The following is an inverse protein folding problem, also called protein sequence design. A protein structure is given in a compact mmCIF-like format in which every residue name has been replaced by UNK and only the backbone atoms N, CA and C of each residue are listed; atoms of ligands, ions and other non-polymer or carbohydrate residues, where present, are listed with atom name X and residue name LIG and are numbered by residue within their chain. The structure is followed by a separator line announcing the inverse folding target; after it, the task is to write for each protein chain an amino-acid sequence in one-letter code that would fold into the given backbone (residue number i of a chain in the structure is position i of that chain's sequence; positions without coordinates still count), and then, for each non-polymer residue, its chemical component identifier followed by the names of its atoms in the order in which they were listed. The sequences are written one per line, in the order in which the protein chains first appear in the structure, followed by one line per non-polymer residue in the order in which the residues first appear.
data_IF_987658480973
#
_entry.id   IF_987658480973
#
_cell.length_a   1.000
_cell.length_b   1.000
_cell.length_c   1.000
_cell.angle_alpha   90.00
_cell.angle_beta   90.00
_cell.angle_gamma   90.00
#
_symmetry.space_group_name_H-M   'P 1'
#
loop_
_entity.id
_entity.type
_entity.pdbx_description
1 polymer ?
#
# COMPACT_ATOMS: atom_id res chain seq x y z
N UNK A 1 18.20 9.10 -7.04
CA UNK A 1 17.54 8.96 -8.65
C UNK A 1 16.95 10.53 -8.64
N UNK A 2 16.93 11.53 -8.09
CA UNK A 2 17.02 13.14 -8.51
C UNK A 2 18.09 13.58 -8.99
N UNK A 3 19.73 12.83 -8.26
CA UNK A 3 20.71 13.52 -8.61
C UNK A 3 21.43 12.93 -9.76
N UNK A 4 20.44 12.16 -11.06
CA UNK A 4 20.92 11.11 -11.91
C UNK A 4 22.35 10.33 -12.00
N UNK A 5 22.60 9.96 -10.85
CA UNK A 5 23.51 8.91 -10.55
C UNK A 5 22.87 7.55 -10.36
N UNK A 6 21.81 7.54 -10.65
CA UNK A 6 21.25 5.62 -10.56
C UNK A 6 20.46 6.00 -11.82
N UNK A 7 20.44 5.44 -13.03
CA UNK A 7 19.27 5.76 -14.13
C UNK A 7 19.40 3.81 -14.03
N UNK A 8 17.57 3.55 -13.30
CA UNK A 8 17.80 1.92 -13.86
C UNK A 8 17.49 1.99 -15.19
N UNK A 9 17.66 1.21 -15.60
CA UNK A 9 17.34 0.90 -17.59
C UNK A 9 16.26 -0.07 -17.20
N UNK A 10 14.74 0.14 -17.98
CA UNK A 10 13.72 0.03 -17.78
C UNK A 10 13.50 -1.30 -18.83
N UNK A 11 14.59 -1.29 -19.91
CA UNK A 11 14.71 -2.71 -21.06
C UNK A 11 15.04 -4.10 -20.22
N UNK A 12 15.89 -3.91 -19.11
CA UNK A 12 16.59 -5.35 -18.53
C UNK A 12 15.51 -6.66 -18.08
N UNK A 13 13.88 -6.18 -18.52
CA UNK A 13 13.15 -7.40 -17.72
C UNK A 13 12.69 -8.61 -19.05
N UNK A 14 13.43 -9.63 -18.22
CA UNK A 14 13.25 -10.88 -19.60
C UNK A 14 12.08 -11.00 -20.16
N UNK A 15 11.15 -11.18 -21.00
CA UNK A 15 9.95 -11.62 -21.21
C UNK A 15 9.50 -12.81 -20.38
N UNK A 16 10.44 -13.59 -19.85
CA UNK A 16 10.07 -15.04 -19.57
C UNK A 16 9.31 -14.72 -17.50
N UNK A 17 10.07 -13.28 -17.49
CA UNK A 17 9.49 -13.03 -15.83
C UNK A 17 8.03 -12.43 -16.48
N UNK A 18 7.53 -12.34 -16.95
CA UNK A 18 6.36 -11.77 -17.41
C UNK A 18 5.27 -12.39 -16.35
N UNK A 19 4.60 -11.97 -15.35
CA UNK A 19 3.48 -12.62 -15.14
C UNK A 19 2.43 -11.54 -15.16
N UNK A 20 1.00 -12.77 -15.82
CA UNK A 20 -0.37 -12.37 -15.87
C UNK A 20 -0.95 -12.64 -15.03
N UNK A 21 -1.85 -11.95 -14.53
CA UNK A 21 -3.20 -12.56 -13.49
C UNK A 21 -4.38 -12.94 -13.93
N UNK A 22 -4.71 -13.92 -14.56
CA UNK A 22 -6.23 -13.91 -15.73
C UNK A 22 -7.29 -13.36 -15.22
N UNK A 23 -7.56 -13.33 -14.02
CA UNK A 23 -8.62 -12.60 -13.41
C UNK A 23 -8.85 -11.33 -13.25
N UNK A 24 -7.37 -10.62 -12.66
CA UNK A 24 -7.77 -8.94 -13.00
C UNK A 24 -7.19 -8.57 -13.77
N UNK A 25 -6.90 -9.22 -15.35
CA UNK A 25 -6.08 -8.72 -16.73
C UNK A 25 -4.99 -8.18 -16.18
N UNK A 26 -4.44 -8.22 -15.19
CA UNK A 26 -3.20 -7.37 -14.63
C UNK A 26 -1.91 -8.10 -15.19
N UNK A 27 -0.85 -7.56 -15.94
CA UNK A 27 -0.11 -8.16 -16.22
C UNK A 27 1.18 -7.19 -15.91
N UNK A 28 2.59 -7.95 -15.41
CA UNK A 28 3.98 -7.26 -14.67
C UNK A 28 4.87 -7.82 -15.39
N UNK A 29 5.87 -6.83 -15.81
CA UNK A 29 6.97 -7.46 -16.27
C UNK A 29 7.69 -8.08 -15.86
N UNK A 30 7.51 -8.17 -14.18
CA UNK A 30 8.71 -9.63 -13.56
C UNK A 30 7.98 -9.55 -12.54
N UNK A 31 7.83 -10.85 -11.44
CA UNK A 31 7.14 -11.09 -10.17
C UNK A 31 7.97 -10.30 -8.76
N UNK A 32 8.74 -9.26 -8.92
CA UNK A 32 9.09 -8.84 -7.78
C UNK A 32 8.47 -7.56 -7.74
N UNK A 33 7.92 -6.88 -6.78
CA UNK A 33 7.10 -5.95 -6.52
C UNK A 33 7.54 -5.71 -5.20
N UNK A 34 7.52 -4.17 -4.75
CA UNK A 34 7.65 -3.25 -3.82
C UNK A 34 6.68 -3.33 -2.74
N UNK A 35 6.77 -4.32 -1.50
CA UNK A 35 5.25 -4.43 -0.42
C UNK A 35 5.14 -2.53 0.32
N UNK A 36 3.72 -2.26 0.24
CA UNK A 36 3.24 -1.66 1.32
C UNK A 36 4.62 -1.44 2.22
N UNK A 37 4.07 -0.36 2.98
CA UNK A 37 5.05 -0.23 4.66
C UNK A 37 6.44 0.80 3.84
N UNK A 38 6.86 1.12 2.80
CA UNK A 38 7.90 1.38 2.05
C UNK A 38 7.93 2.89 1.71
N UNK A 39 6.73 2.77 0.66
CA UNK A 39 5.86 4.22 0.44
C UNK A 39 4.31 4.26 1.21
N UNK A 40 4.83 4.80 2.28
CA UNK A 40 3.38 5.12 2.85
C UNK A 40 2.70 6.27 2.60
N UNK A 41 3.16 7.41 1.38
CA UNK A 41 2.72 8.22 1.25
C UNK A 41 2.65 8.43 -0.38
N UNK A 42 2.93 7.82 -1.20
CA UNK A 42 2.63 7.25 -2.56
C UNK A 42 4.08 8.90 -2.86
N UNK A 43 5.19 8.99 -2.57
CA UNK A 43 6.19 9.69 -3.05
C UNK A 43 7.05 9.49 -3.75
N UNK A 44 7.62 7.82 -3.98
CA UNK A 44 8.67 7.10 -4.76
C UNK A 44 8.46 6.23 -5.67
N UNK A 45 6.89 6.77 -6.20
CA UNK A 45 6.46 5.68 -6.99
C UNK A 45 7.05 5.09 -8.39
N UNK A 46 7.38 6.62 -9.07
CA UNK A 46 7.70 6.32 -10.10
C UNK A 46 9.40 6.09 -10.39
N UNK A 47 10.13 6.62 -8.96
CA UNK A 47 11.34 5.98 -9.03
C UNK A 47 11.78 4.74 -8.59
N UNK A 48 10.26 3.82 -7.81
CA UNK A 48 10.86 2.12 -7.40
C UNK A 48 10.34 1.73 -9.18
N UNK A 49 9.15 2.04 -9.84
CA UNK A 49 9.21 1.03 -10.99
C UNK A 49 10.08 1.37 -11.41
N UNK A 50 10.64 2.83 -12.12
CA UNK A 50 11.76 2.70 -12.90
C UNK A 50 13.35 2.15 -12.09
N UNK A 51 13.70 1.85 -10.97
CA UNK A 51 14.31 0.52 -10.15
C UNK A 51 14.34 -0.35 -10.93
N UNK A 52 13.20 -0.69 -11.62
CA UNK A 52 12.99 -2.55 -11.89
C UNK A 52 11.69 -3.36 -11.33
N UNK A 53 11.02 -2.98 -10.43
CA UNK A 53 9.88 -3.29 -9.77
C UNK A 53 9.18 -3.91 -10.64
N UNK A 54 8.08 -5.02 -10.72
CA UNK A 54 7.39 -5.10 -11.89
C UNK A 54 6.02 -4.27 -11.36
N UNK A 55 5.93 -4.22 -10.35
CA UNK A 55 5.11 -3.17 -9.48
C UNK A 55 4.69 -2.73 -8.01
N UNK A 56 4.27 -1.66 -7.94
CA UNK A 56 4.77 -1.15 -6.38
C UNK A 56 3.69 -0.80 -5.33
N UNK A 57 3.15 -1.14 -4.39
CA UNK A 57 2.13 -1.04 -3.68
C UNK A 57 2.89 0.15 -2.07
N UNK A 58 1.93 0.95 -2.90
CA UNK A 58 2.12 2.08 -1.57
C UNK A 58 0.66 2.19 -0.13
N UNK A 59 1.45 2.70 0.73
CA UNK A 59 0.30 2.53 2.19
C UNK A 59 1.09 2.13 3.42
N UNK A 60 0.00 1.51 4.05
CA UNK A 60 -1.04 2.19 4.55
C UNK A 60 -1.20 3.97 4.65
N UNK A 61 -2.07 3.70 3.68
CA UNK A 61 -2.88 4.84 4.23
C UNK A 61 -4.41 4.95 5.09
N UNK A 62 -4.60 6.11 5.45
CA UNK A 62 -5.91 6.17 6.59
C UNK A 62 -6.43 7.56 6.07
N UNK A 63 -7.93 7.46 6.02
CA UNK A 63 -8.47 8.46 5.61
C UNK A 63 -8.17 10.09 6.25
N UNK A 64 -8.16 10.22 7.62
CA UNK A 64 -7.14 11.31 8.31
C UNK A 64 -5.69 11.11 7.86
N UNK A 65 -4.96 11.88 8.31
CA UNK A 65 -3.38 11.72 8.76
C UNK A 65 -2.95 11.23 10.00
N UNK A 66 -2.06 10.19 10.28
CA UNK A 66 -1.57 9.63 11.71
C UNK A 66 -0.36 9.81 11.70
N UNK A 67 -0.02 10.13 12.77
CA UNK A 67 1.09 9.90 13.38
C UNK A 67 1.59 8.55 13.75
N UNK A 68 0.99 7.64 13.61
CA UNK A 68 1.29 6.47 13.89
C UNK A 68 1.84 6.10 15.88
N UNK A 69 2.18 5.10 16.46
CA UNK A 69 2.83 4.66 17.20
C UNK A 69 3.85 5.76 18.04
N UNK A 70 4.39 5.82 19.26
CA UNK A 70 5.44 6.59 19.64
C UNK A 70 6.36 5.96 19.55
N UNK A 71 7.66 6.84 19.10
CA UNK A 71 9.45 6.19 19.03
C UNK A 71 9.75 6.38 20.31
N UNK A 72 10.74 5.16 20.78
CA UNK A 72 11.06 4.15 19.25
C UNK A 72 10.09 3.16 18.87
N UNK A 73 9.67 2.88 17.56
CA UNK A 73 9.18 2.05 16.87
C UNK A 73 9.67 0.99 15.94
N UNK A 74 10.88 1.35 15.83
CA UNK A 74 11.96 0.19 15.21
C UNK A 74 12.88 -0.23 15.50
N UNK A 75 13.48 -1.10 15.54
CA UNK A 75 14.26 -1.94 16.13
C UNK A 75 15.00 -3.30 15.48
N UNK A 76 16.32 -2.80 15.10
CA UNK A 76 17.02 -4.15 14.05
C UNK A 76 17.99 -4.84 15.59
N UNK A 77 17.59 -6.53 14.67
CA UNK A 77 18.37 -6.74 15.77
C UNK A 77 19.56 -7.58 14.69
N UNK A 78 20.23 -6.83 14.88
CA UNK A 78 21.88 -7.57 13.96
C UNK A 78 22.00 -8.93 13.92
N UNK A 79 21.93 -9.34 14.96
CA UNK A 79 22.38 -11.34 15.24
C UNK A 79 21.87 -12.09 14.90
N UNK A 80 20.24 -11.96 14.64
CA UNK A 80 19.32 -12.65 14.29
C UNK A 80 18.81 -12.03 12.74
N UNK A 81 19.74 -10.78 11.74
CA UNK A 81 19.44 -10.44 10.72
C UNK A 81 17.87 -10.40 10.32
N UNK A 82 16.90 -9.90 11.96
CA UNK A 82 15.62 -9.36 12.06
C UNK A 82 15.37 -8.09 12.45
N UNK A 83 14.29 -7.41 11.75
CA UNK A 83 13.19 -5.88 12.54
C UNK A 83 12.50 -6.27 12.90
N UNK A 84 11.92 -6.00 14.66
CA UNK A 84 10.49 -5.89 14.90
C UNK A 84 10.16 -4.09 14.59
N UNK A 85 9.01 -3.68 14.46
CA UNK A 85 8.04 -3.09 14.38
C UNK A 85 6.48 -2.78 14.97
N UNK A 86 6.88 -1.34 15.20
CA UNK A 86 5.55 -1.36 15.97
C UNK A 86 4.62 -0.02 15.00
N UNK A 87 5.05 0.06 14.23
CA UNK A 87 4.70 1.49 13.41
C UNK A 87 3.15 2.35 13.58
N UNK A 88 2.54 1.23 13.70
CA UNK A 88 1.15 1.98 13.74
C UNK A 88 0.40 2.98 12.27
N UNK A 89 0.67 2.41 11.20
CA UNK A 89 -0.24 3.57 9.94
C UNK A 89 0.45 4.63 9.79
N UNK A 90 1.82 5.03 10.50
CA UNK A 90 1.76 6.83 10.00
C UNK A 90 1.89 6.78 8.40
N UNK A 91 1.26 7.65 8.36
CA UNK A 91 0.74 8.86 7.04
C UNK A 91 0.15 10.12 6.80
N UNK A 92 0.18 10.71 5.99
CA UNK A 92 -0.12 12.17 5.93
C UNK A 92 -1.30 12.39 5.37
N UNK A 93 -2.26 11.19 5.58
CA UNK A 93 -3.34 11.10 4.61
C UNK A 93 -4.06 10.73 3.77
N UNK A 94 -4.82 10.44 3.02
CA UNK A 94 -6.07 9.74 1.16
C UNK A 94 -5.39 10.90 0.79
N UNK A 95 -5.99 12.38 1.05
CA UNK A 95 -5.54 13.66 0.47
C UNK A 95 -4.62 13.84 -0.19
N UNK A 96 -3.75 13.77 -0.08
CA UNK A 96 -2.23 14.37 0.01
C UNK A 96 -1.75 12.68 -0.91
N UNK A 97 -2.02 11.89 0.04
CA UNK A 97 -1.58 10.50 -1.25
C UNK A 97 -2.38 10.56 -2.44
N UNK A 98 -3.61 10.39 -2.59
CA UNK A 98 -4.41 10.32 -4.02
C UNK A 98 -3.72 12.08 -4.89
N UNK A 99 -3.40 12.75 -4.43
CA UNK A 99 -2.58 13.91 -5.12
C UNK A 99 -1.20 13.38 -5.96
N UNK A 100 -0.37 12.41 -5.41
CA UNK A 100 0.55 12.10 -5.46
C UNK A 100 0.26 10.94 -6.29
N UNK A 101 -0.64 9.69 -6.21
CA UNK A 101 -1.02 8.46 -6.45
C UNK A 101 -1.53 9.12 -8.06
N UNK A 102 -2.40 10.16 -8.16
CA UNK A 102 -2.80 10.22 -9.48
C UNK A 102 -2.22 10.75 -10.70
N UNK A 103 -0.73 11.71 -10.16
CA UNK A 103 0.08 11.78 -11.06
C UNK A 103 0.84 10.79 -11.70
N UNK A 104 0.70 9.55 -10.49
CA UNK A 104 1.67 8.05 -11.43
C UNK A 104 0.80 7.21 -12.11
N UNK A 105 -0.58 7.85 -13.10
CA UNK A 105 -1.16 7.09 -13.91
C UNK A 105 -0.28 6.99 -14.69
N UNK A 106 -0.76 5.49 -15.35
CA UNK A 106 -0.11 4.86 -16.42
C UNK A 106 1.08 4.82 -16.63
N UNK A 107 2.14 5.01 -15.45
CA UNK A 107 3.65 4.33 -15.33
C UNK A 107 3.72 3.00 -15.12
N UNK A 108 3.10 2.09 -14.90
CA UNK A 108 2.99 0.45 -14.47
C UNK A 108 1.96 0.05 -13.72
N UNK A 109 2.18 -1.19 -12.83
CA UNK A 109 1.11 -1.52 -12.06
C UNK A 109 1.22 -1.13 -10.56
N UNK A 110 0.06 0.31 -10.01
CA UNK A 110 0.18 0.28 -9.01
C UNK A 110 -0.65 -0.34 -8.08
N UNK A 111 -0.67 -0.53 -6.71
CA UNK A 111 -1.37 -0.93 -5.99
C UNK A 111 -1.57 0.18 -4.71
N UNK A 112 -2.70 0.33 -3.94
CA UNK A 112 -2.77 1.50 -2.68
C UNK A 112 -3.57 0.59 -1.71
N UNK A 113 -2.08 0.58 -0.47
CA UNK A 113 -3.04 0.24 0.48
C UNK A 113 -3.66 0.81 1.63
N UNK A 114 -5.04 0.82 1.87
CA UNK A 114 -5.33 1.15 2.58
C UNK A 114 -5.72 0.68 3.87
N UNK A 115 -6.36 1.29 4.97
CA UNK A 115 -6.35 1.11 6.33
C UNK A 115 -7.13 1.97 7.28
N UNK A 116 -7.91 1.75 8.25
CA UNK A 116 -8.76 2.26 8.45
C UNK A 116 -7.80 3.44 9.96
N UNK A 117 -8.48 4.54 10.55
CA UNK A 117 -7.98 5.26 11.41
C UNK A 117 -7.74 4.27 12.56
N UNK A 118 -6.37 4.83 13.76
CA UNK A 118 -6.43 4.35 15.00
C UNK A 118 -7.87 4.43 16.34
N UNK A 119 -8.06 5.82 15.48
CA UNK A 119 -9.32 6.37 16.53
C UNK A 119 -10.85 6.06 16.01
N UNK A 120 -10.68 5.95 14.81
CA UNK A 120 -12.13 5.12 14.02
C UNK A 120 -13.06 4.59 14.87
N UNK A 121 -14.36 5.46 14.89
CA UNK A 121 -15.50 4.96 15.32
C UNK A 121 -15.88 4.03 14.70
N UNK A 122 -15.88 4.19 12.72
CA UNK A 122 -16.52 2.78 12.45
C UNK A 122 -15.36 2.97 11.65
N UNK A 123 -14.78 1.74 11.17
CA UNK A 123 -13.58 1.52 10.77
C UNK A 123 -13.68 0.97 9.65
N UNK A 124 -15.23 0.14 9.12
CA UNK A 124 -15.89 -0.06 7.51
C UNK A 124 -15.55 1.19 6.87
N UNK A 125 -16.72 2.45 7.24
CA UNK A 125 -16.59 3.37 6.77
C UNK A 125 -14.97 4.14 6.56
N UNK A 126 -13.87 3.67 7.08
CA UNK A 126 -12.63 4.36 6.68
C UNK A 126 -12.44 3.42 5.06
N UNK A 127 -12.52 2.54 5.55
CA UNK A 127 -12.03 1.41 3.75
C UNK A 127 -13.28 1.46 3.33
N UNK A 128 -14.03 2.19 3.46
CA UNK A 128 -15.25 2.15 1.77
C UNK A 128 -14.47 3.98 1.47
N UNK A 129 -14.43 5.15 2.40
CA UNK A 129 -13.67 6.26 1.92
C UNK A 129 -12.46 5.96 1.51
N UNK A 130 -11.71 5.04 1.74
CA UNK A 130 -10.13 5.07 1.41
C UNK A 130 -10.61 4.34 0.23
N UNK A 131 -11.18 3.04 -0.01
CA UNK A 131 -11.29 2.41 -1.54
C UNK A 131 -11.93 3.68 -2.32
N UNK A 132 -13.17 4.22 -1.99
CA UNK A 132 -13.59 5.05 -3.45
C UNK A 132 -12.43 6.52 -3.73
N UNK A 133 -11.78 7.02 -2.80
CA UNK A 133 -10.95 7.48 -2.78
C UNK A 133 -9.44 7.16 -3.63
N UNK A 134 -8.69 6.05 -4.02
CA UNK A 134 -7.70 5.26 -4.33
C UNK A 134 -8.47 4.94 -5.57
N UNK A 135 -9.63 4.08 -5.77
CA UNK A 135 -9.60 3.58 -6.91
C UNK A 135 -9.09 4.09 -7.91
N UNK A 136 -9.78 4.90 -8.38
CA UNK A 136 -10.12 5.44 -9.78
C UNK A 136 -8.22 5.94 -10.05
N UNK A 137 -7.35 5.50 -9.93
CA UNK A 137 -5.73 5.65 -9.59
C UNK A 137 -4.61 5.02 -9.67
N UNK A 138 -5.26 3.91 -9.16
CA UNK A 138 -4.58 2.84 -8.56
C UNK A 138 -4.74 1.66 -10.03
N UNK A 139 -4.06 0.26 -9.78
CA UNK A 139 -4.40 -1.17 -10.49
C UNK A 139 -5.38 -2.10 -9.82
N UNK A 140 -4.72 -1.86 -8.47
CA UNK A 140 -5.63 -2.73 -7.25
C UNK A 140 -5.70 -2.06 -5.81
N UNK A 141 -6.75 -2.76 -5.17
CA UNK A 141 -6.21 -1.74 -3.71
C UNK A 141 -5.95 -2.93 -2.78
N UNK A 142 -5.59 -2.98 -2.14
CA UNK A 142 -5.32 -4.00 -0.81
C UNK A 142 -6.39 -3.03 0.65
N UNK A 143 -6.95 -4.42 0.98
CA UNK A 143 -7.60 -3.66 2.28
C UNK A 143 -6.64 -3.99 3.37
N UNK A 144 -6.06 -3.44 3.93
CA UNK A 144 -5.31 -4.22 5.64
C UNK A 144 -5.70 -3.81 6.58
N UNK A 145 -6.75 -5.46 6.98
CA UNK A 145 -6.62 -5.91 8.35
C UNK A 145 -5.89 -6.40 9.33
N UNK A 146 -4.69 -6.78 8.70
CA UNK A 146 -3.59 -7.50 9.45
C UNK A 146 -2.84 -7.22 10.64
N UNK A 147 -3.19 -5.36 10.61
CA UNK A 147 -1.88 -4.85 11.31
C UNK A 147 -1.95 -5.19 13.25
N UNK A 148 -0.94 -6.19 13.20
CA UNK A 148 -1.20 -6.04 14.85
C UNK A 148 -1.24 -4.97 16.13
N UNK A 149 -0.34 -3.87 15.44
CA UNK A 149 -0.29 -2.86 15.58
C UNK A 149 -1.09 -1.37 16.14
N UNK A 150 -2.68 -1.79 15.52
CA UNK A 150 -3.81 -1.38 15.75
C UNK A 150 -4.66 -1.94 16.48
N UNK A 151 -5.05 -1.87 17.83
CA UNK A 151 -5.86 -2.05 18.55
C UNK A 151 -7.68 -2.74 17.53
N UNK A 152 -7.47 -3.91 17.79
CA UNK A 152 -8.77 -4.25 17.77
C UNK A 152 -9.23 -4.35 16.25
N UNK A 153 -8.03 -4.31 15.21
CA UNK A 153 -8.48 -4.15 13.56
C UNK A 153 -7.98 -5.77 13.08
N UNK A 154 -7.76 -6.58 13.76
CA UNK A 154 -8.02 -7.79 13.25
C UNK A 154 -9.11 -8.64 13.69
N UNK A 155 -10.30 -8.19 14.65
CA UNK A 155 -11.21 -8.38 14.66
C UNK A 155 -12.09 -8.43 13.52
N UNK A 156 -11.76 -7.36 11.98
CA UNK A 156 -12.58 -7.88 11.14
C UNK A 156 -12.20 -8.77 10.10
N UNK A 157 -11.49 -9.48 10.69
CA UNK A 157 -11.13 -10.92 10.32
C UNK A 157 -12.04 -12.14 10.71
N UNK A 158 -12.75 -11.60 11.24
CA UNK A 158 -14.02 -12.68 11.95
C UNK A 158 -14.85 -12.52 10.63
N UNK A 159 -15.16 -13.66 10.76
CA UNK A 159 -16.41 -14.34 9.40
C UNK A 159 -17.41 -13.18 9.21
N UNK A 160 -18.46 -12.60 9.89
CA UNK A 160 -19.67 -11.51 9.83
C UNK A 160 -18.89 -10.37 9.76
N UNK A 161 -17.73 -9.75 10.27
CA UNK A 161 -17.22 -8.94 10.09
C UNK A 161 -16.48 -8.66 8.90
N UNK A 162 -16.23 -8.98 8.46
CA UNK A 162 -15.42 -9.27 6.89
C UNK A 162 -15.93 -9.69 5.61
N UNK A 163 -17.29 -10.27 5.99
CA UNK A 163 -18.33 -10.32 5.06
C UNK A 163 -19.18 -8.99 4.85
N UNK A 164 -19.91 -8.62 6.29
CA UNK A 164 -19.52 -6.82 6.21
C UNK A 164 -18.48 -5.84 5.31
N UNK A 165 -17.98 -6.39 5.66
CA UNK A 165 -16.14 -5.11 4.96
C UNK A 165 -16.53 -5.34 3.60
N UNK A 166 -16.71 -7.02 2.79
CA UNK A 166 -16.17 -6.82 2.25
C UNK A 166 -17.46 -6.41 0.82
N UNK A 167 -18.74 -6.63 1.49
CA UNK A 167 -20.02 -6.26 0.55
C UNK A 167 -19.99 -5.15 0.51
N UNK A 168 -19.87 -3.76 1.72
CA UNK A 168 -19.91 -2.22 1.79
C UNK A 168 -18.47 -2.08 1.08
N UNK A 169 -17.52 -2.51 0.69
CA UNK A 169 -15.98 -2.32 -0.60
C UNK A 169 -16.95 -2.20 -1.41
N UNK A 170 -17.30 -3.63 -1.72
CA UNK A 170 -17.71 -3.62 -3.23
C UNK A 170 -19.07 -2.93 -3.81
N UNK A 171 -19.66 -2.18 -2.66
CA UNK A 171 -20.49 -1.10 -3.32
C UNK A 171 -19.64 0.46 -3.40
N UNK A 172 -18.49 0.17 -3.03
CA UNK A 172 -18.21 1.76 -3.02
C UNK A 172 -17.44 2.03 -4.51
#
# INVERSE_FOLDING_TARGET
LKTGLARPQPDLDDPRLAVALPKSGLTRSNPIGLAAGFDKNAEVIAPMLAFGFGFVECGTVTPRPQAGNPRPRLFRLSEDRAVINRMGFNNDGIGLFVRRLSATRGLGVIGANVGANKDSENRINDYVAGVRAVWPHCSYVTINISSPNTPGLRGLQDRGALEDLLGRVGEA
#
